data_IF_838567560445
#
_entry.id   IF_838567560445
#
_cell.length_a   1.000
_cell.length_b   1.000
_cell.length_c   1.000
_cell.angle_alpha   90.00
_cell.angle_beta   90.00
_cell.angle_gamma   90.00
#
_symmetry.space_group_name_H-M   'P 1'
#
loop_
_entity.id
_entity.type
_entity.pdbx_description
1 polymer ?
2 non-polymer ?
3 non-polymer ?
4 water ?
#
# COMPACT_ATOMS: atom_id res chain seq x y z
N UNK A 20 -2.38 -21.68 -2.30
CA UNK A 20 -2.23 -20.19 -2.15
C UNK A 20 -0.94 -19.65 -2.82
N UNK A 21 -0.72 -18.33 -2.71
CA UNK A 21 0.39 -17.59 -3.42
C UNK A 21 1.50 -16.89 -2.58
N UNK A 22 2.66 -16.76 -3.22
CA UNK A 22 3.81 -16.07 -2.62
C UNK A 22 3.62 -14.56 -2.85
N UNK A 23 2.64 -14.22 -3.68
CA UNK A 23 2.22 -12.81 -3.92
C UNK A 23 1.08 -12.50 -3.00
N UNK A 24 1.11 -11.28 -2.51
CA UNK A 24 0.08 -10.82 -1.61
C UNK A 24 -0.14 -9.33 -1.84
N UNK A 25 -1.31 -8.85 -1.46
CA UNK A 25 -1.70 -7.46 -1.70
C UNK A 25 -1.63 -6.59 -0.45
N UNK A 26 -0.83 -5.55 -0.47
CA UNK A 26 -0.83 -4.58 0.64
C UNK A 26 -1.81 -3.49 0.31
N UNK A 27 -2.74 -3.28 1.23
CA UNK A 27 -3.71 -2.18 1.12
C UNK A 27 -3.40 -1.24 2.25
N UNK A 28 -3.24 0.01 1.85
CA UNK A 28 -2.78 1.10 2.74
C UNK A 28 -3.66 2.33 2.59
N UNK A 29 -4.23 2.78 3.71
CA UNK A 29 -5.11 3.96 3.73
C UNK A 29 -4.30 5.12 4.28
N UNK A 30 -3.82 5.92 3.33
CA UNK A 30 -2.91 7.04 3.55
C UNK A 30 -3.58 8.38 3.47
N UNK A 31 -3.04 9.28 4.26
CA UNK A 31 -3.58 10.64 4.30
C UNK A 31 -3.10 11.32 3.04
N UNK A 32 -3.90 12.24 2.54
CA UNK A 32 -3.62 12.90 1.25
C UNK A 32 -2.30 13.65 1.19
N UNK A 33 -1.79 14.06 2.34
CA UNK A 33 -0.54 14.85 2.39
C UNK A 33 0.75 14.03 2.19
N UNK A 34 0.73 12.76 2.57
CA UNK A 34 1.94 11.90 2.43
C UNK A 34 1.82 11.03 1.19
N UNK A 35 0.82 11.36 0.39
CA UNK A 35 0.49 10.62 -0.85
C UNK A 35 1.68 10.54 -1.82
N UNK A 36 2.30 11.69 -2.03
CA UNK A 36 3.41 11.80 -2.98
C UNK A 36 4.64 11.11 -2.44
N UNK A 37 4.80 11.21 -1.13
CA UNK A 37 5.97 10.65 -0.45
C UNK A 37 5.88 9.13 -0.53
N UNK A 38 4.65 8.65 -0.52
CA UNK A 38 4.43 7.21 -0.59
C UNK A 38 4.73 6.75 -2.01
N UNK A 39 4.30 7.55 -2.97
CA UNK A 39 4.48 7.20 -4.38
C UNK A 39 5.97 7.12 -4.66
N UNK A 40 6.69 8.05 -4.06
CA UNK A 40 8.13 8.16 -4.26
C UNK A 40 8.86 6.97 -3.73
N UNK A 41 8.34 6.43 -2.64
CA UNK A 41 8.98 5.30 -1.98
C UNK A 41 8.80 4.06 -2.81
N UNK A 42 7.58 3.92 -3.31
CA UNK A 42 7.16 2.72 -4.01
C UNK A 42 7.87 2.59 -5.32
N UNK A 43 8.00 3.72 -6.01
CA UNK A 43 8.59 3.70 -7.38
C UNK A 43 10.04 3.30 -7.30
N UNK A 44 10.58 3.35 -6.10
CA UNK A 44 12.01 3.12 -5.92
C UNK A 44 12.32 1.68 -5.50
N UNK A 45 11.27 0.99 -5.14
CA UNK A 45 11.35 -0.41 -4.70
C UNK A 45 11.32 -1.34 -5.94
N UNK A 46 12.47 -1.97 -6.17
CA UNK A 46 12.72 -2.89 -7.34
C UNK A 46 11.90 -4.15 -7.42
N UNK A 47 11.38 -4.57 -6.30
CA UNK A 47 10.65 -5.83 -6.24
C UNK A 47 9.19 -5.59 -6.56
N UNK A 48 8.85 -4.33 -6.79
CA UNK A 48 7.46 -3.92 -7.15
C UNK A 48 7.38 -3.68 -8.68
N UNK A 49 6.35 -4.24 -9.31
CA UNK A 49 6.20 -4.17 -10.79
C UNK A 49 5.24 -3.06 -11.18
N UNK A 50 4.57 -2.54 -10.17
CA UNK A 50 3.56 -1.49 -10.32
C UNK A 50 2.64 -1.50 -9.11
N UNK A 51 1.84 -0.45 -9.00
CA UNK A 51 0.81 -0.29 -7.92
C UNK A 51 -0.34 0.57 -8.37
N UNK A 52 -1.39 0.57 -7.56
CA UNK A 52 -2.56 1.38 -7.88
C UNK A 52 -2.96 2.23 -6.72
N UNK A 53 -3.68 3.29 -7.03
CA UNK A 53 -4.19 4.17 -5.99
C UNK A 53 -5.49 4.84 -6.35
N UNK A 54 -6.36 4.90 -5.38
CA UNK A 54 -7.65 5.53 -5.55
C UNK A 54 -8.11 6.29 -4.34
N UNK A 55 -9.03 7.20 -4.57
CA UNK A 55 -9.64 7.98 -3.50
C UNK A 55 -10.76 7.21 -2.80
N UNK A 56 -10.71 7.21 -1.48
CA UNK A 56 -11.80 6.63 -0.66
C UNK A 56 -12.13 7.54 0.53
N UNK A 57 -13.35 7.39 1.01
CA UNK A 57 -13.81 8.07 2.20
C UNK A 57 -13.65 7.15 3.43
N UNK A 58 -13.01 7.65 4.47
CA UNK A 58 -12.70 6.82 5.64
C UNK A 58 -13.18 7.32 6.98
N UNK A 59 -13.80 6.42 7.72
CA UNK A 59 -14.26 6.70 9.07
C UNK A 59 -13.34 6.05 10.09
N UNK A 60 -13.50 6.54 11.31
CA UNK A 60 -12.70 6.08 12.46
C UNK A 60 -13.01 6.79 13.78
N UNK A 61 -12.42 6.29 14.87
CA UNK A 61 -12.65 6.89 16.21
C UNK A 61 -11.40 7.48 16.89
N UNK A 73 -16.89 8.99 16.73
CA UNK A 73 -16.30 8.88 15.39
C UNK A 73 -16.25 10.18 14.60
N UNK A 74 -15.20 10.21 13.79
CA UNK A 74 -14.92 11.30 12.85
C UNK A 74 -14.50 10.72 11.51
N UNK A 75 -14.77 11.46 10.44
CA UNK A 75 -14.49 10.96 9.09
C UNK A 75 -13.80 11.95 8.14
N UNK A 76 -13.39 11.41 7.01
CA UNK A 76 -12.61 12.16 6.03
C UNK A 76 -12.19 11.38 4.78
N UNK A 77 -11.43 12.05 3.94
CA UNK A 77 -10.98 11.53 2.64
C UNK A 77 -9.51 11.14 2.59
N UNK A 78 -9.28 9.93 2.10
CA UNK A 78 -7.94 9.36 1.99
C UNK A 78 -7.62 8.81 0.63
N UNK A 79 -6.38 8.42 0.56
CA UNK A 79 -5.83 7.83 -0.62
C UNK A 79 -5.59 6.37 -0.32
N UNK A 80 -6.16 5.51 -1.15
CA UNK A 80 -6.04 4.08 -0.99
C UNK A 80 -5.15 3.50 -2.07
N UNK A 81 -4.05 2.99 -1.55
CA UNK A 81 -3.01 2.33 -2.32
C UNK A 81 -3.18 0.84 -2.23
N UNK A 82 -2.96 0.19 -3.35
CA UNK A 82 -2.92 -1.26 -3.42
C UNK A 82 -1.64 -1.66 -4.12
N UNK A 83 -0.86 -2.46 -3.38
CA UNK A 83 0.48 -2.86 -3.77
C UNK A 83 0.75 -4.36 -3.68
N UNK A 84 0.74 -4.95 -4.86
CA UNK A 84 1.04 -6.36 -5.04
C UNK A 84 2.54 -6.47 -4.87
N UNK A 85 2.94 -7.46 -4.08
CA UNK A 85 4.33 -7.70 -3.78
C UNK A 85 4.56 -9.12 -3.31
N UNK A 86 5.79 -9.62 -3.48
CA UNK A 86 6.11 -10.93 -2.95
C UNK A 86 6.14 -10.94 -1.41
N UNK A 87 5.57 -11.99 -0.86
CA UNK A 87 5.48 -12.17 0.57
C UNK A 87 6.85 -12.06 1.21
N UNK A 88 7.85 -12.44 0.43
CA UNK A 88 9.25 -12.48 0.91
C UNK A 88 9.83 -11.09 1.18
N UNK A 89 9.18 -10.09 0.61
CA UNK A 89 9.64 -8.69 0.63
C UNK A 89 8.68 -7.82 1.44
N UNK A 90 7.81 -8.49 2.17
CA UNK A 90 6.83 -7.83 3.01
C UNK A 90 7.46 -6.85 4.01
N UNK A 91 8.50 -7.30 4.70
CA UNK A 91 9.19 -6.49 5.72
C UNK A 91 9.78 -5.28 5.05
N UNK A 92 10.53 -5.56 4.00
CA UNK A 92 11.20 -4.50 3.23
C UNK A 92 10.19 -3.42 2.85
N UNK A 93 9.00 -3.86 2.47
CA UNK A 93 7.94 -2.95 1.98
C UNK A 93 7.33 -2.14 3.10
N UNK A 94 7.07 -2.81 4.21
CA UNK A 94 6.39 -2.15 5.32
C UNK A 94 7.32 -1.22 6.09
N UNK A 95 8.57 -1.63 6.25
CA UNK A 95 9.57 -0.80 6.95
C UNK A 95 9.87 0.46 6.12
N UNK A 96 9.84 0.31 4.80
CA UNK A 96 10.10 1.44 3.87
C UNK A 96 8.98 2.45 3.96
N UNK A 97 7.76 1.93 4.01
CA UNK A 97 6.56 2.79 4.12
C UNK A 97 6.44 3.38 5.52
N UNK A 98 6.89 2.61 6.50
CA UNK A 98 6.80 3.04 7.89
C UNK A 98 7.58 4.31 8.09
N UNK A 99 8.51 4.55 7.16
CA UNK A 99 9.36 5.74 7.26
C UNK A 99 8.62 6.97 6.84
N UNK A 100 7.83 6.83 5.78
CA UNK A 100 7.13 7.99 5.19
C UNK A 100 5.98 8.42 6.08
N UNK A 101 5.58 7.49 6.94
CA UNK A 101 4.44 7.68 7.86
C UNK A 101 4.87 8.07 9.23
N UNK A 102 6.16 8.35 9.34
CA UNK A 102 6.81 8.71 10.62
C UNK A 102 5.83 9.52 11.45
N UNK A 103 5.19 10.48 10.79
CA UNK A 103 4.36 11.44 11.51
C UNK A 103 2.88 11.41 11.14
N UNK A 104 2.53 10.54 10.20
CA UNK A 104 1.15 10.37 9.70
C UNK A 104 0.73 8.93 9.66
N UNK A 105 0.20 8.41 10.76
CA UNK A 105 -0.18 7.02 10.77
C UNK A 105 -1.14 6.62 9.68
N UNK A 106 -0.86 5.44 9.16
CA UNK A 106 -1.64 4.84 8.08
C UNK A 106 -2.10 3.43 8.35
N UNK A 107 -3.40 3.24 8.24
CA UNK A 107 -3.96 1.91 8.38
C UNK A 107 -3.55 1.06 7.21
N UNK A 108 -3.34 -0.21 7.49
CA UNK A 108 -3.05 -1.13 6.40
C UNK A 108 -3.51 -2.52 6.70
N UNK A 109 -3.60 -3.27 5.62
CA UNK A 109 -3.89 -4.69 5.68
C UNK A 109 -3.31 -5.41 4.48
N UNK A 110 -3.06 -6.70 4.67
CA UNK A 110 -2.41 -7.56 3.67
C UNK A 110 -3.32 -8.71 3.42
N UNK A 111 -3.58 -8.95 2.15
CA UNK A 111 -4.52 -9.99 1.75
C UNK A 111 -3.87 -10.97 0.84
N UNK A 112 -4.33 -12.21 0.91
CA UNK A 112 -3.77 -13.20 0.05
C UNK A 112 -4.34 -13.10 -1.34
N UNK A 113 -3.47 -13.51 -2.26
CA UNK A 113 -3.72 -13.60 -3.71
C UNK A 113 -3.52 -15.04 -4.13
N UNK A 114 -4.50 -15.60 -4.81
CA UNK A 114 -4.36 -17.00 -5.26
C UNK A 114 -3.48 -17.02 -6.48
N UNK A 115 -3.74 -16.03 -7.30
CA UNK A 115 -3.06 -15.92 -8.57
C UNK A 115 -3.04 -14.53 -9.15
N UNK A 116 -1.98 -14.24 -9.89
CA UNK A 116 -1.90 -12.96 -10.58
C UNK A 116 -1.10 -12.99 -11.87
N UNK A 117 -1.31 -11.97 -12.69
CA UNK A 117 -0.67 -11.94 -14.00
C UNK A 117 -1.18 -10.92 -14.97
N UNK A 118 -1.05 -11.27 -16.22
CA UNK A 118 -1.44 -10.37 -17.28
C UNK A 118 -2.05 -11.11 -18.43
N UNK A 119 -3.25 -10.66 -18.73
CA UNK A 119 -4.07 -11.21 -19.79
C UNK A 119 -3.75 -10.50 -21.09
N UNK A 120 -3.69 -11.27 -22.15
CA UNK A 120 -3.37 -10.73 -23.47
C UNK A 120 -3.64 -11.78 -24.51
X LIG B 1 -10.56 -4.13 -2.97
X LIG B 1 -12.04 -4.09 -3.25
X LIG B 1 -9.82 -3.83 -4.24
X LIG B 1 -10.23 -3.08 -1.95
X LIG B 1 -10.17 -5.50 -2.45
X LIG C 1 -12.63 0.71 -3.83
X LIG C 1 -13.20 0.52 -2.44
X LIG C 1 -13.74 0.86 -4.84
X LIG C 1 -11.79 1.96 -3.89
X LIG C 1 -11.78 -0.51 -4.14
X LIG D 1 12.79 2.93 -1.25
X LIG D 1 12.27 4.23 -1.54
X LIG D 1 13.87 2.42 -2.21
X LIG D 1 14.70 1.49 -1.51
X LIG E 1 -1.67 -3.73 -7.76
X LIG E 1 -2.29 -2.46 -7.97
X LIG E 1 -0.60 -4.01 -8.79
X LIG E 1 0.55 -3.82 -8.00
#
# INVERSE_FOLDING_TARGET
XGSDKIHHHHHHENLYFQGMSTEQLLVLIAQNDIKDDIVDTLIELEFLSGFSLGNICGFSREHSHFNIKEQVEGYREFCKFEIMHPAAQQAALLTALALVCKHNPCRYWIMPIYQNGTLS
PO4 P O1 O2 O3 O4
PO4 P O1 O2 O3 O4
EDO C1 O1 C2 O2
EDO C1 O1 C2 O2
#
